data_IF_507957826764
#
_entry.id   IF_507957826764
#
_cell.length_a   1.000
_cell.length_b   1.000
_cell.length_c   1.000
_cell.angle_alpha   90.00
_cell.angle_beta   90.00
_cell.angle_gamma   90.00
#
_symmetry.space_group_name_H-M   'P 1'
#
loop_
_entity.id
_entity.type
_entity.pdbx_description
1 polymer ?
#
# COMPACT_ATOMS: atom_id res chain seq x y z
N UNK A 1 2.84 4.21 4.47
CA UNK A 1 2.32 3.61 3.48
C UNK A 1 3.67 3.31 2.83
N UNK A 2 4.01 1.66 2.17
CA UNK A 2 4.93 1.24 1.08
C UNK A 2 4.11 1.43 -0.27
N UNK A 3 5.00 2.40 -1.43
CA UNK A 3 4.64 2.25 -2.62
C UNK A 3 4.85 0.89 -3.49
N UNK A 4 5.47 -0.06 -3.29
CA UNK A 4 5.83 -0.90 -3.73
C UNK A 4 5.95 -2.09 -2.78
N UNK A 5 5.69 -3.74 -3.64
CA UNK A 5 5.95 -4.70 -2.13
C UNK A 5 5.68 -5.13 -0.90
N UNK A 6 4.01 -4.64 -0.87
CA UNK A 6 3.37 -4.77 0.21
C UNK A 6 2.77 -6.21 0.50
N UNK A 7 2.99 -7.05 -0.08
CA UNK A 7 2.81 -8.58 -0.19
C UNK A 7 3.94 -9.12 0.55
N UNK A 8 5.31 -8.03 0.58
CA UNK A 8 6.32 -8.73 1.09
C UNK A 8 6.12 -8.34 2.48
N UNK A 9 5.41 -7.32 2.94
CA UNK A 9 5.68 -6.96 4.24
C UNK A 9 4.17 -7.86 4.81
N UNK A 10 3.03 -7.66 4.30
CA UNK A 10 2.21 -8.99 4.49
C UNK A 10 2.70 -10.09 5.18
N UNK A 11 4.02 -10.74 4.12
CA UNK A 11 4.49 -12.01 4.27
C UNK A 11 5.16 -11.94 6.07
N UNK A 12 5.70 -11.01 6.21
CA UNK A 12 6.63 -10.67 7.25
C UNK A 12 6.02 -11.77 8.67
N UNK A 13 6.79 -12.49 9.02
CA UNK A 13 6.80 -13.60 10.40
C UNK A 13 5.60 -12.62 11.45
N UNK A 14 4.67 -13.19 11.95
CA UNK A 14 4.33 -12.38 13.64
C UNK A 14 4.70 -13.49 14.76
N UNK A 15 5.10 -13.04 16.11
CA UNK A 15 5.08 -14.06 16.90
C UNK A 15 3.92 -14.25 17.22
N UNK A 16 3.63 -15.24 18.16
CA UNK A 16 2.47 -15.74 18.98
C UNK A 16 1.55 -14.75 19.98
N UNK A 17 0.50 -14.52 20.15
CA UNK A 17 -0.60 -14.03 20.43
C UNK A 17 -0.04 -13.39 21.98
N UNK A 18 -0.05 -14.16 22.26
CA UNK A 18 0.57 -14.06 23.79
C UNK A 18 2.13 -13.77 23.92
N UNK A 19 3.32 -13.57 23.47
CA UNK A 19 3.50 -13.01 23.22
C UNK A 19 4.28 -11.09 23.08
N UNK A 20 3.03 -10.64 23.15
CA UNK A 20 2.99 -9.00 23.31
C UNK A 20 4.15 -8.87 21.79
N UNK A 21 4.13 -9.45 20.64
CA UNK A 21 4.58 -9.31 19.80
C UNK A 21 6.24 -9.09 19.58
N UNK A 22 6.31 -9.92 20.56
CA UNK A 22 8.11 -9.92 20.79
C UNK A 22 8.14 -11.40 20.32
N UNK A 23 9.09 -11.72 19.19
CA UNK A 23 10.09 -12.82 19.61
C UNK A 23 10.97 -13.70 20.82
N UNK A 24 10.62 -14.60 20.93
CA UNK A 24 11.55 -14.39 22.46
C UNK A 24 12.74 -15.29 21.89
N UNK A 25 12.83 -15.60 20.58
CA UNK A 25 13.92 -16.06 20.08
C UNK A 25 13.66 -15.36 18.49
N UNK A 26 15.04 -14.22 18.85
CA UNK A 26 15.13 -13.17 17.31
C UNK A 26 15.38 -13.91 15.88
N UNK A 27 16.08 -15.27 15.94
CA UNK A 27 16.01 -15.69 14.63
C UNK A 27 14.95 -16.10 13.74
N UNK A 28 14.14 -16.25 14.71
CA UNK A 28 12.77 -16.93 13.85
C UNK A 28 11.61 -15.42 13.17
N UNK A 29 12.09 -14.23 13.64
CA UNK A 29 11.97 -13.53 13.06
C UNK A 29 12.07 -12.93 11.44
N UNK A 30 11.26 -12.63 10.81
CA UNK A 30 11.73 -12.24 9.20
C UNK A 30 12.67 -10.51 9.45
N UNK A 31 14.16 -11.25 8.63
CA UNK A 31 15.28 -10.31 8.74
C UNK A 31 15.17 -9.39 7.23
N UNK A 32 15.87 -7.92 7.82
CA UNK A 32 16.50 -6.58 6.81
C UNK A 32 17.76 -7.39 6.30
N UNK A 33 17.90 -8.27 4.76
CA UNK A 33 18.92 -8.73 4.75
C UNK A 33 19.63 -7.63 4.09
N UNK A 34 19.36 -6.40 3.26
CA UNK A 34 20.33 -5.08 2.83
C UNK A 34 18.95 -4.07 2.91
N UNK A 35 19.86 -2.88 2.85
CA UNK A 35 19.05 -1.35 2.74
C UNK A 35 19.75 -0.47 2.03
N UNK A 36 19.38 0.33 0.85
CA UNK A 36 19.76 0.99 -0.15
C UNK A 36 19.08 2.29 -0.26
N UNK A 37 19.39 3.12 -0.23
CA UNK A 37 18.56 4.34 -1.22
C UNK A 37 18.79 4.27 -2.74
N UNK A 38 17.62 4.07 -3.29
CA UNK A 38 17.49 3.92 -4.78
C UNK A 38 18.10 5.20 -5.69
N UNK A 39 18.67 6.58 -4.84
CA UNK A 39 19.53 7.13 -5.54
C UNK A 39 21.04 6.88 -5.85
N UNK A 40 21.81 5.90 -4.69
CA UNK A 40 22.88 5.24 -4.76
C UNK A 40 23.15 4.08 -5.87
N UNK A 41 22.42 3.96 -6.16
CA UNK A 41 22.18 3.01 -7.45
C UNK A 41 22.49 3.36 -8.52
N UNK A 42 23.31 2.65 -9.30
CA UNK A 42 23.29 2.49 -10.87
C UNK A 42 21.86 3.22 -11.74
N UNK A 43 21.58 3.65 -12.64
CA UNK A 43 20.71 4.03 -13.36
C UNK A 43 19.88 2.61 -14.02
N UNK A 44 20.40 1.84 -13.89
CA UNK A 44 19.80 0.38 -14.68
C UNK A 44 19.08 -0.48 -14.06
N UNK A 45 19.69 0.01 -12.46
CA UNK A 45 19.33 -0.73 -11.27
C UNK A 45 18.48 -0.17 -10.64
N UNK A 46 18.01 1.37 -10.81
CA UNK A 46 17.03 2.07 -10.16
C UNK A 46 15.96 1.53 -10.29
N UNK A 47 14.27 1.25 -9.63
CA UNK A 47 13.16 1.03 -9.52
C UNK A 47 12.69 1.92 -9.80
N UNK A 48 12.26 2.26 -10.96
CA UNK A 48 11.39 3.00 -11.85
C UNK A 48 9.75 3.14 -11.24
N UNK A 49 8.95 4.22 -10.23
CA UNK A 49 7.89 4.07 -10.19
C UNK A 49 6.99 5.31 -10.66
N UNK A 50 5.96 4.82 -11.27
CA UNK A 50 4.88 6.45 -11.69
C UNK A 50 4.01 6.47 -10.58
N UNK A 51 3.68 7.27 -10.18
CA UNK A 51 2.35 7.74 -8.99
C UNK A 51 1.41 8.46 -9.76
N UNK A 52 0.40 8.06 -9.65
CA UNK A 52 -1.23 8.52 -9.56
C UNK A 52 -0.89 10.63 -8.98
N UNK A 53 -1.06 11.15 -10.49
CA UNK A 53 -1.31 12.63 -9.82
C UNK A 53 -2.82 13.12 -9.28
N UNK A 54 -2.59 13.56 -7.67
CA UNK A 54 -3.98 13.46 -6.55
C UNK A 54 -4.54 14.75 -6.96
N UNK A 55 -3.92 15.59 -8.25
CA UNK A 55 -4.63 16.76 -8.44
C UNK A 55 -5.08 16.56 -9.11
N UNK A 56 -5.29 15.76 -10.06
CA UNK A 56 -6.31 15.60 -11.75
C UNK A 56 -7.41 15.64 -11.11
N UNK A 57 -8.14 15.95 -12.51
CA UNK A 57 -9.80 15.80 -12.30
C UNK A 57 -10.48 14.35 -12.29
N UNK A 58 -9.41 13.34 -12.89
CA UNK A 58 -10.04 11.75 -12.84
C UNK A 58 -9.71 11.36 -11.68
N UNK A 59 -8.29 11.57 -10.37
CA UNK A 59 -8.56 11.37 -9.02
C UNK A 59 -10.02 12.23 -8.83
N UNK A 60 -10.16 13.33 -8.86
CA UNK A 60 -11.42 14.08 -7.94
C UNK A 60 -12.73 13.01 -8.33
N UNK A 61 -12.44 12.77 -9.98
CA UNK A 61 -13.83 11.96 -9.99
C UNK A 61 -14.02 10.25 -9.47
N UNK A 62 -12.57 9.84 -9.38
CA UNK A 62 -12.42 8.79 -8.85
C UNK A 62 -12.95 8.66 -7.54
N UNK A 63 -12.62 9.21 -6.84
CA UNK A 63 -12.78 9.60 -5.41
C UNK A 63 -14.33 9.94 -5.32
N UNK A 64 -14.95 10.91 -5.78
CA UNK A 64 -16.59 10.83 -6.12
C UNK A 64 -17.50 9.17 -6.12
N UNK A 65 -16.40 8.66 -6.74
CA UNK A 65 -17.35 7.70 -7.34
C UNK A 65 -17.25 6.68 -6.46
N UNK A 66 -16.12 6.73 -5.60
CA UNK A 66 -16.03 5.74 -4.57
C UNK A 66 -16.68 5.87 -3.10
N UNK A 67 -16.74 7.59 -3.22
CA UNK A 67 -17.83 7.50 -1.80
C UNK A 67 -19.25 7.71 -1.80
N UNK A 68 -19.72 7.79 -3.51
CA UNK A 68 -20.93 7.78 -3.77
C UNK A 68 -21.26 6.28 -4.73
N UNK A 69 -21.38 5.22 -3.59
CA UNK A 69 -21.61 4.09 -4.71
C UNK A 69 -23.03 3.72 -4.75
N UNK A 70 -23.58 4.41 -6.20
CA UNK A 70 -24.87 4.08 -6.84
C UNK A 70 -25.44 2.73 -7.17
N UNK A 71 -24.60 1.38 -7.42
CA UNK A 71 -24.31 0.61 -8.30
C UNK A 71 -25.86 -0.37 -7.75
N UNK A 72 -26.46 -0.85 -8.28
CA UNK A 72 -27.67 -1.76 -8.24
C UNK A 72 -27.45 -2.82 -6.78
N UNK A 73 -26.03 -3.22 -6.98
CA UNK A 73 -25.67 -4.60 -6.26
C UNK A 73 -25.79 -3.61 -4.65
N UNK A 74 -26.02 -2.59 -4.11
CA UNK A 74 -26.37 -2.05 -3.10
C UNK A 74 -27.23 -2.17 -2.83
N UNK A 75 -28.58 -2.58 -2.43
CA UNK A 75 -29.84 -2.83 -2.30
C UNK A 75 -30.07 -1.69 -1.07
N UNK A 76 -29.13 -1.64 -0.11
CA UNK A 76 -29.30 -0.69 0.75
C UNK A 76 -27.92 0.14 0.76
N UNK A 77 -27.89 1.78 0.22
CA UNK A 77 -26.80 2.28 0.02
C UNK A 77 -26.10 2.67 1.29
N UNK A 78 -24.35 2.59 1.04
CA UNK A 78 -23.75 2.61 1.94
C UNK A 78 -23.17 4.09 2.50
N UNK A 79 -23.31 4.60 3.65
CA UNK A 79 -23.00 6.17 4.10
C UNK A 79 -21.98 6.51 2.78
N UNK A 80 -22.16 7.75 2.70
CA UNK A 80 -21.41 8.74 1.59
C UNK A 80 -20.00 9.12 2.35
N UNK A 81 -19.29 8.30 2.71
CA UNK A 81 -17.93 8.74 3.68
C UNK A 81 -16.96 7.31 3.21
N UNK A 82 -15.84 8.06 3.12
CA UNK A 82 -14.49 7.89 2.60
C UNK A 82 -13.72 8.06 3.31
N UNK A 83 -13.29 6.80 4.48
CA UNK A 83 -11.80 7.21 4.94
C UNK A 83 -10.42 7.30 4.15
N UNK A 84 -9.85 8.22 4.41
CA UNK A 84 -8.41 9.08 3.95
C UNK A 84 -7.32 7.64 3.54
N UNK A 85 -7.15 6.74 4.59
CA UNK A 85 -6.58 5.80 4.19
C UNK A 85 -7.02 4.75 3.31
N UNK A 86 -8.50 4.73 2.66
CA UNK A 86 -8.75 3.66 2.29
C UNK A 86 -8.69 4.14 0.74
N UNK A 87 -8.17 5.24 0.24
CA UNK A 87 -8.26 5.54 -0.62
C UNK A 87 -6.45 5.28 -1.74
N UNK A 88 -6.79 4.27 -2.49
CA UNK A 88 -6.19 3.89 -3.29
C UNK A 88 -5.68 4.87 -4.17
N UNK A 89 -4.38 5.32 -4.07
CA UNK A 89 -3.35 6.17 -5.14
C UNK A 89 -2.60 5.03 -5.96
N UNK A 90 -2.65 5.03 -7.34
CA UNK A 90 -2.31 3.88 -8.15
C UNK A 90 -0.69 4.69 -8.47
N UNK A 91 -0.34 3.42 -8.00
CA UNK A 91 1.86 3.13 -8.61
C UNK A 91 1.86 2.34 -9.46
N UNK A 92 2.71 2.61 -10.58
CA UNK A 92 3.01 1.61 -11.68
C UNK A 92 4.90 1.71 -11.83
N UNK A 93 4.90 -0.05 -12.12
CA UNK A 93 6.28 0.12 -12.38
C UNK A 93 6.65 0.81 -13.97
N UNK A 94 7.37 1.68 -14.30
CA UNK A 94 8.06 1.89 -15.51
C UNK A 94 9.21 1.56 -16.16
N UNK A 95 8.83 0.74 -17.12
CA UNK A 95 9.96 0.45 -18.09
C UNK A 95 11.30 1.39 -18.23
#
# INVERSE_FOLDING_TARGET
MALYGMDHIQAIKRPPLESDGIFEDKSQATHIQSMQLGSTLDKSQQIRLAVENTSSAAFQEKLKQRRLRTHPFFFKKPPQVLDVCQVPVQVSLIK
#
